data_IF_707828610496
#
_entry.id   IF_707828610496
#
_cell.length_a   1.000
_cell.length_b   1.000
_cell.length_c   1.000
_cell.angle_alpha   90.00
_cell.angle_beta   90.00
_cell.angle_gamma   90.00
#
_symmetry.space_group_name_H-M   'P 1'
#
loop_
_entity.id
_entity.type
_entity.pdbx_description
1 polymer ?
#
# COMPACT_ATOMS: atom_id res chain seq x y z
N UNK A 1 25.93 13.57 -12.95
CA UNK A 1 25.69 12.48 -13.49
C UNK A 1 23.96 12.31 -14.01
N UNK A 2 23.82 12.04 -15.59
CA UNK A 2 22.53 11.52 -15.67
C UNK A 2 22.11 10.08 -15.12
N UNK A 3 21.01 9.76 -14.43
CA UNK A 3 20.36 8.61 -14.16
C UNK A 3 20.58 7.66 -15.27
N UNK A 4 20.81 6.14 -14.99
CA UNK A 4 20.47 5.34 -16.16
C UNK A 4 19.44 4.83 -16.27
N UNK A 5 18.27 5.19 -15.25
CA UNK A 5 16.39 5.39 -15.75
C UNK A 5 16.19 6.20 -16.34
N UNK A 6 16.31 6.65 -17.60
CA UNK A 6 15.56 7.14 -18.54
C UNK A 6 14.12 6.86 -18.22
N UNK A 7 13.15 7.72 -18.07
CA UNK A 7 11.85 7.10 -17.76
C UNK A 7 11.78 6.71 -16.39
N UNK A 8 10.09 7.27 -15.87
CA UNK A 8 9.40 7.02 -14.76
C UNK A 8 9.29 5.57 -14.05
N UNK A 9 10.34 4.96 -13.63
CA UNK A 9 10.92 3.50 -12.97
C UNK A 9 9.89 3.68 -11.81
N UNK A 10 8.47 2.73 -11.33
CA UNK A 10 8.11 2.78 -10.21
C UNK A 10 8.14 1.56 -9.75
N UNK A 11 8.50 0.82 -8.45
CA UNK A 11 8.54 -0.48 -8.06
C UNK A 11 7.67 -0.33 -7.14
N UNK A 12 6.89 -1.26 -6.98
CA UNK A 12 6.14 -1.78 -5.85
C UNK A 12 6.52 -3.27 -5.30
N UNK A 13 6.89 -3.80 -3.85
CA UNK A 13 6.96 -4.36 -3.18
C UNK A 13 6.31 -5.25 -2.67
N UNK A 14 5.74 -6.10 -3.02
CA UNK A 14 4.89 -7.37 -2.43
C UNK A 14 5.17 -8.50 -1.63
N UNK A 15 4.51 -9.31 -0.58
CA UNK A 15 4.83 -10.09 0.14
C UNK A 15 4.55 -10.02 1.63
N UNK A 16 4.67 -11.15 2.39
CA UNK A 16 4.25 -11.37 4.28
C UNK A 16 4.23 -10.60 4.53
N UNK A 17 3.86 -10.29 5.95
CA UNK A 17 4.02 -9.17 7.11
C UNK A 17 5.16 -10.40 7.82
N UNK A 18 6.25 -8.99 7.98
CA UNK A 18 8.05 -9.64 8.77
C UNK A 18 8.56 -10.00 7.21
N UNK A 19 8.27 -10.19 5.97
CA UNK A 19 9.19 -11.06 5.05
C UNK A 19 10.41 -9.70 4.84
N UNK A 20 10.40 -8.92 5.30
CA UNK A 20 11.63 -7.74 5.10
C UNK A 20 11.53 -7.05 3.54
N UNK A 21 10.75 -6.66 3.45
CA UNK A 21 9.78 -5.62 2.70
C UNK A 21 10.59 -4.13 2.68
N UNK A 22 10.42 -3.66 4.10
CA UNK A 22 11.12 -2.55 4.02
C UNK A 22 12.40 -2.55 3.79
N UNK A 23 13.02 -3.14 4.46
CA UNK A 23 14.99 -3.77 4.22
C UNK A 23 15.01 -4.11 2.50
N UNK A 24 14.36 -4.71 1.98
CA UNK A 24 14.47 -4.52 0.53
C UNK A 24 14.34 -3.10 0.04
N UNK A 25 13.52 -2.10 0.31
CA UNK A 25 12.74 -0.90 -0.51
C UNK A 25 14.15 0.14 -0.13
N UNK A 26 14.86 -0.35 1.29
CA UNK A 26 15.75 0.86 1.07
C UNK A 26 17.10 0.34 0.69
N UNK A 27 17.27 -0.84 0.41
CA UNK A 27 18.24 -1.41 -0.29
C UNK A 27 18.33 -1.20 -1.57
N UNK A 28 17.46 -1.26 -2.40
CA UNK A 28 17.04 -0.91 -3.57
C UNK A 28 17.02 0.79 -3.87
N UNK A 29 16.79 1.48 -3.36
CA UNK A 29 16.64 2.95 -2.87
C UNK A 29 18.38 3.29 -3.50
N UNK A 30 19.36 2.99 -1.92
CA UNK A 30 20.42 2.66 -2.25
C UNK A 30 20.89 2.94 -3.67
N UNK A 31 20.89 1.49 -4.04
CA UNK A 31 21.39 1.04 -5.59
C UNK A 31 21.14 2.05 -6.81
N UNK A 32 19.89 2.28 -6.73
CA UNK A 32 18.85 3.07 -7.90
C UNK A 32 18.97 4.15 -7.70
N UNK A 33 18.95 5.33 -6.68
CA UNK A 33 18.89 6.38 -6.41
C UNK A 33 17.29 7.27 -6.45
N UNK A 34 16.46 6.10 -5.80
CA UNK A 34 15.29 6.27 -6.01
C UNK A 34 14.66 6.29 -5.19
N UNK A 35 13.71 7.39 -4.56
CA UNK A 35 12.93 7.33 -3.29
C UNK A 35 12.23 6.58 -2.89
N UNK A 36 12.17 6.01 -1.65
CA UNK A 36 11.10 5.06 -0.99
C UNK A 36 10.22 5.61 -0.50
N UNK A 37 8.75 5.17 -0.64
CA UNK A 37 7.51 5.87 -0.20
C UNK A 37 7.25 4.41 0.82
N UNK A 38 7.38 4.82 2.24
CA UNK A 38 6.82 4.09 3.59
C UNK A 38 5.63 4.13 3.46
N UNK A 39 4.80 2.65 4.02
CA UNK A 39 3.77 2.40 4.49
C UNK A 39 4.07 3.12 6.25
N UNK A 40 2.92 4.12 6.36
CA UNK A 40 3.09 4.54 8.19
C UNK A 40 2.13 4.33 9.04
N UNK A 41 2.46 2.37 9.18
CA UNK A 41 1.68 1.16 9.90
C UNK A 41 1.69 2.49 11.07
N UNK A 42 2.38 2.63 12.05
CA UNK A 42 2.02 3.11 13.28
C UNK A 42 1.19 4.38 13.23
N UNK A 43 0.65 5.16 12.08
CA UNK A 43 -0.44 6.06 12.28
C UNK A 43 -1.71 5.59 12.05
N UNK A 44 -1.94 4.13 11.36
CA UNK A 44 -3.36 4.27 11.71
C UNK A 44 -3.65 3.86 12.47
N UNK A 45 -4.76 4.57 12.63
CA UNK A 45 -5.80 4.56 13.94
C UNK A 45 -6.97 3.83 13.89
N UNK A 46 -7.13 3.18 12.67
CA UNK A 46 -7.94 1.93 12.37
C UNK A 46 -7.52 0.70 12.83
N UNK A 47 -6.28 0.51 13.00
CA UNK A 47 -6.00 -0.67 13.42
C UNK A 47 -6.32 -1.40 14.50
N UNK A 48 -6.15 -0.26 15.75
CA UNK A 48 -6.48 -1.17 17.41
C UNK A 48 -7.67 -1.09 17.25
N UNK A 49 -8.71 -0.76 16.29
CA UNK A 49 -10.43 -0.75 16.16
C UNK A 49 -10.54 -2.09 15.09
N UNK A 50 -9.67 -2.48 14.24
CA UNK A 50 -9.74 -3.59 13.64
C UNK A 50 -9.57 -4.71 14.14
N UNK A 51 -8.50 -4.77 15.25
CA UNK A 51 -7.65 -6.07 15.54
C UNK A 51 -9.08 -6.28 17.01
N UNK A 52 -10.06 -5.23 17.23
CA UNK A 52 -10.89 -5.47 18.56
C UNK A 52 -12.40 -5.93 17.54
N UNK A 53 -12.69 -5.50 16.58
CA UNK A 53 -13.53 -5.84 15.55
C UNK A 53 -13.57 -5.64 14.30
N UNK A 54 -12.87 -6.95 13.34
CA UNK A 54 -12.69 -7.16 11.69
C UNK A 54 -14.05 -6.84 10.96
N UNK A 55 -15.28 -7.00 11.88
CA UNK A 55 -16.38 -7.33 10.81
C UNK A 55 -16.61 -5.73 10.45
N UNK A 56 -16.89 -4.50 11.40
CA UNK A 56 -16.95 -3.74 11.73
C UNK A 56 -15.89 -2.43 11.30
N UNK A 57 -15.22 -2.87 11.34
CA UNK A 57 -13.78 -1.78 11.04
C UNK A 57 -13.12 -2.53 9.80
N UNK A 58 -13.64 -3.63 9.01
CA UNK A 58 -13.12 -4.20 7.45
C UNK A 58 -13.24 -3.06 6.38
N UNK A 59 -14.08 -2.78 6.86
CA UNK A 59 -14.48 -1.41 5.29
C UNK A 59 -13.45 0.26 5.68
N UNK A 60 -13.56 0.44 6.94
CA UNK A 60 -13.30 2.10 7.22
C UNK A 60 -11.97 1.89 7.01
N UNK A 61 -10.78 0.35 7.39
CA UNK A 61 -9.43 0.38 7.37
C UNK A 61 -9.34 0.40 5.71
N UNK A 62 -10.14 -0.20 4.78
CA UNK A 62 -9.86 -0.92 3.53
C UNK A 62 -10.19 0.93 2.81
N UNK A 63 -10.96 1.44 3.33
CA UNK A 63 -11.08 3.59 2.58
C UNK A 63 -9.86 4.03 3.48
N UNK A 64 -9.13 4.43 4.24
CA UNK A 64 -8.34 4.36 5.00
C UNK A 64 -7.22 4.13 4.05
N UNK A 65 -6.76 2.99 3.49
CA UNK A 65 -5.81 2.22 3.21
C UNK A 65 -5.78 2.56 1.52
N UNK A 66 -6.97 2.79 0.96
CA UNK A 66 -7.18 3.64 -0.25
C UNK A 66 -6.93 4.88 -0.44
N UNK A 67 -7.14 5.63 0.76
CA UNK A 67 -6.92 7.09 0.66
C UNK A 67 -5.47 7.17 0.71
N UNK A 68 -4.91 6.47 1.42
CA UNK A 68 -3.29 6.45 1.70
C UNK A 68 -2.40 5.97 0.52
N UNK A 69 -2.79 5.20 -0.08
CA UNK A 69 -2.53 4.82 -1.61
C UNK A 69 -2.59 6.19 -2.98
N UNK A 70 -3.62 6.50 -2.51
CA UNK A 70 -3.81 7.64 -3.64
C UNK A 70 -2.83 9.10 -3.31
N UNK A 71 -2.69 9.28 -2.20
CA UNK A 71 -1.75 10.40 -1.74
C UNK A 71 -0.49 9.81 -1.88
N UNK A 72 -0.04 8.46 -1.92
CA UNK A 72 1.30 8.09 -2.42
C UNK A 72 1.31 8.34 -4.03
N UNK A 73 0.57 8.16 -4.61
CA UNK A 73 0.67 7.86 -6.16
C UNK A 73 0.29 9.67 -6.45
N UNK A 74 0.11 10.43 -6.00
CA UNK A 74 0.05 11.58 -6.21
C UNK A 74 1.47 12.06 -5.95
N UNK A 75 2.14 11.89 -5.05
CA UNK A 75 3.27 12.09 -4.69
C UNK A 75 4.52 12.15 -5.80
N UNK A 76 4.28 10.17 -5.95
CA UNK A 76 5.02 9.69 -7.10
C UNK A 76 5.19 10.41 -8.50
N UNK A 77 4.03 10.87 -8.89
CA UNK A 77 3.39 11.96 -9.78
C UNK A 77 4.21 12.89 -10.03
N UNK A 78 3.91 13.93 -8.89
CA UNK A 78 4.46 15.31 -8.59
C UNK A 78 5.81 15.35 -8.51
N UNK A 79 6.30 14.09 -7.82
CA UNK A 79 8.01 13.95 -7.82
C UNK A 79 8.74 14.54 -9.17
N UNK A 80 7.99 13.93 -9.72
CA UNK A 80 8.51 13.56 -11.33
C UNK A 80 9.86 12.40 -11.44
N UNK A 81 10.44 11.96 -9.68
CA UNK A 81 10.99 11.06 -10.22
C UNK A 81 10.67 9.44 -10.02
N UNK A 82 11.38 8.60 -10.27
CA UNK A 82 10.43 6.90 -10.19
C UNK A 82 10.34 7.27 -8.78
N UNK A 83 10.02 5.89 -8.08
CA UNK A 83 9.83 5.63 -6.88
C UNK A 83 9.81 3.75 -6.61
N UNK A 84 9.94 3.98 -5.03
CA UNK A 84 9.63 2.48 -4.46
C UNK A 84 8.95 2.64 -3.30
N UNK A 85 7.79 1.79 -3.41
CA UNK A 85 6.74 1.61 -2.69
C UNK A 85 7.12 0.50 -1.98
N UNK A 86 7.25 -0.05 -0.29
CA UNK A 86 7.33 -0.89 -0.18
C UNK A 86 6.14 -1.89 0.78
N UNK A 87 5.02 -1.71 0.09
CA UNK A 87 3.72 -1.73 -0.26
C UNK A 87 3.10 -1.53 -1.58
N UNK A 88 2.12 -2.55 -2.13
CA UNK A 88 1.47 -2.56 -3.32
C UNK A 88 -0.03 -2.09 -3.35
N UNK A 89 -0.82 -1.72 -3.91
CA UNK A 89 -2.43 -1.70 -4.08
C UNK A 89 -2.51 -3.16 -4.63
N UNK A 90 -2.32 -4.06 -4.88
CA UNK A 90 -2.74 -5.47 -5.02
C UNK A 90 -2.59 -6.09 -3.73
N UNK A 91 -1.55 -6.05 -2.80
CA UNK A 91 -1.93 -6.02 -1.37
C UNK A 91 -3.23 -5.83 -0.30
N UNK A 92 -3.42 -4.90 -0.88
CA UNK A 92 -4.90 -4.07 -0.36
C UNK A 92 -5.89 -4.93 -1.23
N UNK A 93 -5.69 -4.97 -2.33
CA UNK A 93 -6.90 -5.83 -3.00
C UNK A 93 -6.81 -7.61 -2.55
N UNK A 94 -6.11 -7.99 -2.20
CA UNK A 94 -5.69 -9.22 -2.01
C UNK A 94 -6.36 -9.16 -0.44
N UNK A 95 -6.13 -8.53 0.34
CA UNK A 95 -6.57 -8.22 2.08
C UNK A 95 -8.04 -7.95 2.34
N UNK A 96 -8.71 -7.55 1.42
CA UNK A 96 -10.00 -7.14 1.19
C UNK A 96 -10.37 -7.94 0.47
N UNK A 97 -10.22 -9.15 -0.40
CA UNK A 97 -10.50 -10.06 -0.76
C UNK A 97 -10.96 -11.28 0.09
N UNK A 98 -9.93 -11.36 0.68
CA UNK A 98 -9.34 -12.45 2.13
C UNK A 98 -10.81 -11.90 3.38
N UNK A 99 -11.10 -10.63 3.56
CA UNK A 99 -12.06 -10.13 4.31
C UNK A 99 -13.19 -10.59 3.71
N UNK A 100 -13.87 -10.56 2.81
CA UNK A 100 -14.85 -10.49 2.02
C UNK A 100 -15.14 -12.16 2.12
N UNK A 101 -14.38 -13.17 1.54
CA UNK A 101 -14.24 -14.62 2.00
C UNK A 101 -14.83 -15.09 3.40
N UNK A 102 -13.72 -14.60 4.08
CA UNK A 102 -14.21 -14.82 6.22
C UNK A 102 -15.60 -14.02 6.44
N UNK A 103 -16.58 -13.25 5.66
CA UNK A 103 -17.51 -12.68 6.28
C UNK A 103 -17.60 -11.59 6.63
N UNK A 104 -15.93 -11.11 7.27
CA UNK A 104 -15.47 -9.97 7.67
C UNK A 104 -16.07 -8.42 6.88
N UNK A 105 -16.16 -8.38 5.58
CA UNK A 105 -16.58 -7.48 4.92
C UNK A 105 -17.65 -7.98 3.68
N UNK A 106 -19.42 -6.98 3.79
CA UNK A 106 -20.04 -7.12 2.50
C UNK A 106 -19.87 -7.57 1.08
N UNK A 107 -20.07 -7.98 0.40
CA UNK A 107 -19.97 -7.93 -1.06
C UNK A 107 -20.04 -5.99 -1.51
N UNK A 108 -20.65 -5.59 -0.70
CA UNK A 108 -21.38 -4.11 -1.28
C UNK A 108 -19.97 -3.26 -0.92
N UNK A 109 -19.56 -3.42 0.02
CA UNK A 109 -18.09 -2.65 0.77
C UNK A 109 -17.00 -3.15 0.06
N UNK A 110 -17.00 -4.29 -0.27
CA UNK A 110 -15.99 -4.92 -1.23
C UNK A 110 -15.95 -4.29 -2.29
N UNK A 111 -17.07 -4.44 -2.89
CA UNK A 111 -17.43 -3.59 -4.71
C UNK A 111 -16.84 -2.20 -4.45
N UNK A 112 -17.15 -1.29 -3.57
CA UNK A 112 -16.96 -0.01 -3.00
C UNK A 112 -15.18 0.26 -3.24
N UNK A 113 -14.20 -0.53 -2.86
CA UNK A 113 -12.97 -0.92 -2.90
C UNK A 113 -12.28 -1.08 -3.84
N UNK A 114 -13.31 -1.74 -4.66
CA UNK A 114 -12.30 -2.49 -5.70
C UNK A 114 -12.79 -1.61 -7.21
N UNK A 115 -13.77 -1.25 -7.02
CA UNK A 115 -14.24 -0.17 -8.46
C UNK A 115 -13.79 1.25 -8.14
N UNK A 116 -12.72 1.11 -8.79
CA UNK A 116 -11.87 2.52 -9.08
C UNK A 116 -10.77 2.52 -10.11
#
# INVERSE_FOLDING_TARGET
MSSAYGEKLFIAISGLIGAGKTTLADALSKEMGLPVFHEPVAENVYLEDFYADQAKYSFPLQVYLLNKRFEQQQQIIWSKAGGIADRSIYEDLVFARMLKDDGKMDERDFDTCTLS
#
